data_IF_522471461400
#
_entry.id   IF_522471461400
#
_cell.length_a   1.000
_cell.length_b   1.000
_cell.length_c   1.000
_cell.angle_alpha   90.00
_cell.angle_beta   90.00
_cell.angle_gamma   90.00
#
_symmetry.space_group_name_H-M   'P 1'
#
loop_
_entity.id
_entity.type
_entity.pdbx_description
1 polymer ?
#
# COMPACT_ATOMS: atom_id res chain seq x y z
N UNK A 1 2.57 -11.50 -19.17
CA UNK A 1 3.61 -11.72 -17.85
C UNK A 1 4.85 -11.05 -18.14
N UNK A 2 5.58 -10.30 -17.03
CA UNK A 2 6.47 -9.54 -17.06
C UNK A 2 7.59 -9.88 -16.16
N UNK A 3 8.81 -9.54 -16.27
CA UNK A 3 10.05 -10.45 -15.53
C UNK A 3 10.37 -9.13 -14.23
N UNK A 4 10.95 -9.23 -13.26
CA UNK A 4 11.26 -8.54 -12.51
C UNK A 4 12.97 -8.20 -13.20
N UNK A 5 13.05 -6.88 -13.32
CA UNK A 5 14.53 -5.93 -13.35
C UNK A 5 15.10 -7.02 -11.99
N UNK A 6 16.55 -6.76 -12.60
CA UNK A 6 17.90 -7.17 -11.26
C UNK A 6 17.56 -6.00 -10.22
N UNK A 7 17.55 -5.21 -10.18
CA UNK A 7 17.23 -4.26 -8.78
C UNK A 7 15.91 -4.92 -8.37
N UNK A 8 14.81 -4.53 -9.40
CA UNK A 8 13.38 -4.61 -8.61
C UNK A 8 13.23 -6.32 -7.51
N UNK A 9 14.13 -6.86 -8.15
CA UNK A 9 14.14 -8.73 -7.33
C UNK A 9 14.61 -8.80 -6.41
N UNK A 10 16.24 -7.47 -6.41
CA UNK A 10 16.58 -7.72 -5.01
C UNK A 10 16.19 -6.85 -3.68
N UNK A 11 15.26 -6.34 -3.81
CA UNK A 11 14.76 -5.49 -2.77
C UNK A 11 13.75 -6.94 -3.01
N UNK A 12 13.14 -7.86 -3.41
CA UNK A 12 12.43 -9.04 -2.74
C UNK A 12 13.78 -9.85 -2.19
N UNK A 13 14.91 -10.12 -2.48
CA UNK A 13 15.43 -10.97 -1.70
C UNK A 13 16.60 -10.03 -0.32
N UNK A 14 16.56 -9.15 -0.50
CA UNK A 14 16.83 -8.23 0.77
C UNK A 14 16.09 -8.32 1.55
N UNK A 15 14.70 -8.57 1.46
CA UNK A 15 14.18 -7.86 2.97
C UNK A 15 13.70 -9.68 3.92
N UNK A 16 13.47 -8.83 4.83
CA UNK A 16 13.69 -9.88 5.88
C UNK A 16 12.11 -9.52 6.73
N UNK A 17 11.60 -10.50 7.61
CA UNK A 17 10.87 -9.92 8.84
C UNK A 17 11.08 -8.84 9.41
N UNK A 18 12.43 -8.86 9.73
CA UNK A 18 12.51 -7.29 10.78
C UNK A 18 13.21 -6.26 9.58
N UNK A 19 13.77 -6.67 8.24
CA UNK A 19 13.88 -5.33 7.54
C UNK A 19 12.91 -5.44 6.53
N UNK A 20 12.02 -4.24 5.93
CA UNK A 20 11.13 -3.66 4.79
C UNK A 20 11.76 -2.89 3.67
N UNK A 21 12.02 -3.50 2.38
CA UNK A 21 12.45 -2.92 1.05
C UNK A 21 11.02 -2.39 0.80
N UNK A 22 9.83 -1.84 0.73
CA UNK A 22 9.14 -1.02 0.60
C UNK A 22 9.04 0.82 1.05
N UNK A 23 8.89 1.41 -0.24
CA UNK A 23 9.11 2.95 -0.08
C UNK A 23 7.29 3.48 0.60
N UNK A 24 7.77 4.26 1.38
CA UNK A 24 6.36 4.96 2.56
C UNK A 24 6.37 6.20 1.51
N UNK A 25 5.28 7.00 1.54
CA UNK A 25 4.62 8.49 0.91
C UNK A 25 3.79 8.79 1.65
N UNK A 26 3.88 9.69 2.46
CA UNK A 26 2.71 10.26 3.41
C UNK A 26 2.16 11.98 2.77
N UNK A 27 0.82 12.08 2.88
CA UNK A 27 0.45 13.26 2.58
C UNK A 27 -0.87 13.61 3.67
N UNK A 28 -0.25 14.85 3.49
CA UNK A 28 -1.53 15.66 4.53
C UNK A 28 -2.57 15.86 3.72
N UNK A 29 -3.73 16.15 4.06
CA UNK A 29 -4.86 16.48 3.33
C UNK A 29 -5.71 17.59 4.21
N UNK A 30 -5.95 18.70 3.71
CA UNK A 30 -6.82 19.86 4.51
C UNK A 30 -8.16 19.48 3.80
N UNK A 31 -9.25 19.30 4.57
CA UNK A 31 -10.80 18.73 3.83
C UNK A 31 -11.59 20.34 3.77
N UNK A 32 -12.22 20.68 3.24
CA UNK A 32 -13.43 22.16 2.98
C UNK A 32 -14.15 21.35 3.94
N UNK A 33 -14.71 22.80 4.42
CA UNK A 33 -15.62 22.27 5.70
C UNK A 33 -16.63 21.74 5.19
N UNK A 34 -17.19 21.47 3.97
CA UNK A 34 -18.62 20.53 4.02
C UNK A 34 -18.16 19.14 3.74
N UNK A 35 -16.78 18.87 3.73
CA UNK A 35 -17.15 17.47 3.93
C UNK A 35 -16.78 16.75 4.87
N UNK A 36 -17.66 15.64 5.08
CA UNK A 36 -17.48 15.08 6.61
C UNK A 36 -16.51 13.53 6.69
N UNK A 37 -16.35 13.85 7.74
CA UNK A 37 -14.46 12.78 7.73
C UNK A 37 -14.88 11.26 7.59
N UNK A 38 -16.13 10.95 8.18
CA UNK A 38 -16.98 9.56 7.37
C UNK A 38 -16.82 9.29 6.10
N UNK A 39 -17.09 10.34 5.42
CA UNK A 39 -17.75 10.01 3.89
C UNK A 39 -15.96 10.15 3.14
N UNK A 40 -14.81 10.78 3.66
CA UNK A 40 -13.43 10.51 2.51
C UNK A 40 -13.38 9.44 2.18
N UNK A 41 -13.16 8.53 3.29
CA UNK A 41 -12.82 6.67 2.77
C UNK A 41 -13.61 6.70 1.73
N UNK A 42 -14.91 6.67 1.44
CA UNK A 42 -15.30 6.20 0.46
C UNK A 42 -15.19 6.78 -1.08
N UNK A 43 -14.77 8.18 -0.60
CA UNK A 43 -14.47 9.13 -1.70
C UNK A 43 -13.13 8.97 -2.60
N UNK A 44 -12.22 8.41 -1.15
CA UNK A 44 -10.60 8.28 -2.02
C UNK A 44 -10.78 6.38 -2.65
N UNK A 45 -11.70 5.53 -2.03
CA UNK A 45 -11.91 3.80 -2.89
C UNK A 45 -12.76 4.63 -4.21
N UNK A 46 -13.38 5.09 -4.32
CA UNK A 46 -14.11 5.75 -5.58
C UNK A 46 -12.90 6.33 -6.97
N UNK A 47 -12.59 7.44 -5.80
CA UNK A 47 -11.39 8.22 -7.04
C UNK A 47 -10.20 7.32 -7.50
N UNK A 48 -9.65 5.92 -6.52
CA UNK A 48 -9.29 4.74 -6.70
C UNK A 48 -9.59 3.88 -8.07
N UNK A 49 -10.87 3.06 -7.75
CA UNK A 49 -11.32 2.57 -8.50
C UNK A 49 -11.13 3.39 -10.13
N UNK A 50 -11.95 4.27 -10.34
CA UNK A 50 -12.09 5.19 -11.36
C UNK A 50 -10.99 5.20 -12.12
N UNK A 51 -9.83 5.22 -11.28
CA UNK A 51 -8.22 5.36 -12.10
C UNK A 51 -7.51 4.20 -12.33
N UNK A 52 -8.10 3.08 -11.35
CA UNK A 52 -6.65 1.98 -11.44
C UNK A 52 -6.93 1.59 -13.08
N UNK A 53 -7.32 1.59 -13.55
CA UNK A 53 -7.05 1.17 -15.28
C UNK A 53 -6.30 2.03 -15.83
N UNK A 54 -5.47 3.35 -14.97
CA UNK A 54 -4.43 4.45 -15.70
C UNK A 54 -3.29 3.78 -15.22
N UNK A 55 -3.14 3.02 -14.49
CA UNK A 55 -2.20 2.26 -13.78
C UNK A 55 -2.29 0.93 -13.63
N UNK A 56 -2.20 0.03 -14.95
CA UNK A 56 -2.31 -1.32 -14.84
C UNK A 56 -1.40 -1.98 -13.88
N UNK A 57 -0.38 -1.64 -13.68
CA UNK A 57 0.93 -2.31 -13.05
C UNK A 57 0.50 -2.33 -11.37
N UNK A 58 -0.80 -1.55 -10.97
CA UNK A 58 -0.96 -1.63 -9.58
C UNK A 58 -2.00 -3.27 -9.46
N UNK A 59 -2.37 -3.80 -10.57
CA UNK A 59 -2.54 -5.07 -10.74
C UNK A 59 -2.08 -6.25 -10.62
N UNK A 60 -0.77 -5.87 -10.85
CA UNK A 60 0.56 -7.31 -11.05
C UNK A 60 1.30 -7.45 -9.22
N UNK A 61 1.30 -8.76 -9.60
CA UNK A 61 1.76 -9.61 -8.21
C UNK A 61 2.78 -10.45 -8.56
N UNK A 62 3.79 -10.11 -7.52
CA UNK A 62 4.77 -10.95 -7.90
C UNK A 62 4.78 -12.62 -7.78
N UNK A 63 5.49 -13.27 -8.71
CA UNK A 63 5.20 -14.76 -8.35
C UNK A 63 6.96 -15.50 -8.91
N UNK A 64 6.82 -16.67 -7.73
CA UNK A 64 8.64 -16.46 -7.99
C UNK A 64 8.68 -18.03 -8.49
N UNK A 65 9.56 -18.05 -9.34
CA UNK A 65 9.91 -19.02 -10.35
C UNK A 65 10.38 -20.36 -9.83
N UNK A 66 10.24 -21.54 -9.98
CA UNK A 66 10.30 -22.94 -8.86
C UNK A 66 11.62 -23.13 -9.33
N UNK A 67 12.41 -23.49 -8.02
CA UNK A 67 13.52 -24.03 -7.65
C UNK A 67 14.48 -22.13 -7.99
N UNK A 68 14.27 -21.31 -8.15
CA UNK A 68 14.99 -19.95 -8.13
C UNK A 68 15.92 -19.74 -9.15
N UNK A 69 15.27 -20.41 -10.26
CA UNK A 69 15.79 -20.39 -11.46
C UNK A 69 15.96 -18.92 -12.35
N UNK A 70 15.13 -18.33 -11.78
CA UNK A 70 15.10 -16.81 -12.82
C UNK A 70 14.35 -16.22 -11.38
N UNK A 71 14.53 -14.85 -11.51
CA UNK A 71 13.80 -13.53 -11.08
C UNK A 71 12.73 -13.71 -11.09
N UNK A 72 11.97 -13.71 -9.59
CA UNK A 72 10.19 -13.15 -9.80
C UNK A 72 9.53 -12.77 -11.31
N UNK A 73 8.06 -12.85 -11.64
CA UNK A 73 7.27 -12.30 -12.57
C UNK A 73 6.25 -11.43 -12.27
N UNK A 74 5.96 -10.27 -13.07
CA UNK A 74 4.91 -9.42 -12.80
C UNK A 74 3.69 -10.40 -13.24
N UNK A 75 2.90 -11.08 -12.55
CA UNK A 75 1.62 -11.94 -12.99
C UNK A 75 0.86 -10.85 -12.75
N UNK A 76 -0.48 -10.65 -13.64
CA UNK A 76 -1.68 -10.26 -13.13
C UNK A 76 -2.73 -10.95 -12.19
N UNK A 77 -2.66 -10.04 -10.81
CA UNK A 77 -3.67 -10.63 -9.72
C UNK A 77 -5.01 -11.12 -10.62
N UNK A 78 -5.54 -12.07 -10.89
CA UNK A 78 -6.77 -12.58 -11.06
C UNK A 78 -7.73 -12.34 -9.65
N UNK A 79 -7.47 -12.33 -8.75
CA UNK A 79 -8.39 -12.07 -7.39
C UNK A 79 -8.17 -10.87 -7.03
N UNK A 80 -7.72 -9.78 -7.83
CA UNK A 80 -7.29 -8.33 -7.23
C UNK A 80 -8.67 -8.15 -6.68
N UNK A 81 -8.29 -7.13 -5.81
CA UNK A 81 -9.80 -6.56 -4.64
C UNK A 81 -9.23 -5.38 -4.29
N UNK A 82 -9.50 -4.01 -4.37
CA UNK A 82 -9.37 -2.83 -4.26
C UNK A 82 -9.20 -2.56 -2.26
N UNK A 83 -10.27 -3.16 -1.59
CA UNK A 83 -10.56 -3.66 -0.54
C UNK A 83 -9.38 -4.50 0.12
N UNK A 84 -8.45 -4.81 -0.28
CA UNK A 84 -7.15 -5.45 0.61
C UNK A 84 -5.93 -4.47 0.08
N UNK A 85 -6.08 -3.68 -0.43
CA UNK A 85 -5.24 -2.60 -0.41
C UNK A 85 -5.58 -0.91 -0.16
N UNK A 86 -7.00 -0.56 0.07
CA UNK A 86 -7.05 0.26 1.10
C UNK A 86 -7.50 -0.06 2.17
N UNK A 87 -6.94 0.50 3.49
CA UNK A 87 -7.34 0.66 4.89
C UNK A 87 -7.19 2.05 5.31
N UNK A 88 -8.52 2.19 6.32
CA UNK A 88 -8.66 3.06 7.61
C UNK A 88 -8.05 2.94 9.02
N UNK A 89 -7.87 3.99 9.39
CA UNK A 89 -7.62 3.50 11.14
C UNK A 89 -7.70 5.14 11.75
N UNK A 90 -7.42 4.86 12.98
CA UNK A 90 -7.86 6.08 13.88
C UNK A 90 -6.46 6.34 14.43
N UNK A 91 -6.00 7.69 14.44
CA UNK A 91 -4.71 7.59 15.42
C UNK A 91 -5.14 8.09 16.71
N UNK A 92 -4.31 7.80 17.82
CA UNK A 92 -4.80 8.07 19.53
C UNK A 92 -4.63 9.22 19.46
N UNK A 93 -5.91 10.11 20.46
CA UNK A 93 -5.97 11.21 20.92
C UNK A 93 -4.83 11.55 21.41
N UNK A 94 -4.31 12.89 21.49
CA UNK A 94 -5.01 13.84 20.77
C UNK A 94 -5.27 13.96 19.41
N UNK A 95 -4.03 13.36 18.68
CA UNK A 95 -3.92 13.03 17.38
C UNK A 95 -3.32 14.29 16.69
N UNK A 96 -1.89 14.70 17.58
CA UNK A 96 -0.59 15.32 17.17
C UNK A 96 0.45 14.89 16.40
N UNK A 97 1.52 15.68 16.28
CA UNK A 97 2.91 15.00 15.09
C UNK A 97 2.82 13.40 15.69
N UNK A 98 3.19 13.40 17.31
CA UNK A 98 3.61 12.24 17.76
C UNK A 98 2.83 11.18 18.02
N UNK A 99 1.03 10.94 17.63
CA UNK A 99 0.19 9.93 17.21
C UNK A 99 0.66 9.68 15.98
N UNK A 100 0.80 10.57 14.90
CA UNK A 100 0.64 10.41 13.65
C UNK A 100 2.10 9.37 13.41
N UNK A 101 3.29 10.08 13.88
CA UNK A 101 4.16 9.56 13.62
C UNK A 101 4.13 8.33 13.85
N UNK A 102 4.00 7.55 14.92
CA UNK A 102 3.56 6.19 16.32
C UNK A 102 2.50 5.49 15.06
N UNK A 103 1.45 6.14 14.26
CA UNK A 103 1.00 5.37 13.68
C UNK A 103 1.47 4.68 12.41
N UNK A 104 1.84 5.93 11.68
CA UNK A 104 3.19 5.74 10.62
C UNK A 104 3.96 4.74 10.82
N UNK A 105 4.53 4.75 11.79
CA UNK A 105 5.65 3.59 12.19
C UNK A 105 5.32 2.15 12.35
N UNK A 106 3.93 2.54 13.09
CA UNK A 106 3.13 0.96 12.96
C UNK A 106 2.89 0.40 11.65
N UNK A 107 2.21 0.74 10.84
CA UNK A 107 2.20 0.68 8.78
C UNK A 107 3.39 0.34 8.62
N UNK A 108 4.49 1.49 8.63
CA UNK A 108 5.06 0.70 8.29
C UNK A 108 6.55 -0.42 8.66
N UNK A 109 6.10 -0.72 9.90
CA UNK A 109 6.49 -2.03 10.38
C UNK A 109 5.80 -3.83 9.64
N UNK A 110 4.95 -3.08 8.87
CA UNK A 110 4.26 -3.97 8.51
C UNK A 110 4.57 -4.87 7.14
N UNK A 111 5.01 -6.06 7.07
CA UNK A 111 5.60 -6.10 5.50
C UNK A 111 4.62 -6.43 4.71
N UNK A 112 4.37 -6.23 3.49
CA UNK A 112 3.71 -6.14 2.19
C UNK A 112 3.36 -7.87 1.90
N UNK A 113 2.05 -8.10 1.85
CA UNK A 113 2.34 -9.69 1.59
C UNK A 113 2.58 -9.90 0.15
N UNK A 114 2.91 -11.10 -0.40
CA UNK A 114 3.54 -11.73 -1.38
C UNK A 114 2.31 -12.03 -2.48
N UNK A 115 1.83 -12.06 -2.00
CA UNK A 115 0.34 -13.16 -2.39
C UNK A 115 -0.64 -12.36 -3.32
N UNK A 116 0.02 -11.07 -3.25
CA UNK A 116 -1.09 -9.51 -4.22
C UNK A 116 0.01 -8.54 -4.38
N UNK A 117 -0.38 -7.68 -5.28
CA UNK A 117 0.00 -6.50 -5.60
C UNK A 117 0.91 -5.65 -4.57
N UNK A 118 1.83 -5.31 -4.49
CA UNK A 118 2.74 -4.89 -3.32
C UNK A 118 3.05 -3.32 -3.35
N UNK A 119 1.52 -3.45 -2.79
CA UNK A 119 1.12 -1.23 -2.41
C UNK A 119 -0.21 -1.67 -1.35
N UNK A 120 -0.11 -0.76 -0.74
CA UNK A 120 -1.37 -0.22 0.64
C UNK A 120 -1.60 1.07 0.30
N UNK A 121 -2.70 1.46 0.42
CA UNK A 121 -2.54 2.98 0.81
C UNK A 121 -4.05 2.87 2.15
N UNK A 122 -3.34 3.81 3.33
CA UNK A 122 -4.10 3.72 4.34
C UNK A 122 -4.91 5.61 4.72
N UNK A 123 -5.76 5.80 5.39
CA UNK A 123 -6.41 6.64 5.44
C UNK A 123 -6.31 7.07 7.06
N UNK A 124 -5.29 7.88 7.31
CA UNK A 124 -5.33 8.19 9.20
C UNK A 124 -6.63 9.21 9.46
N UNK A 125 -7.12 8.30 10.16
CA UNK A 125 -7.99 9.39 10.49
C UNK A 125 -8.17 10.43 12.14
N UNK A 126 -8.61 11.15 12.35
CA UNK A 126 -8.17 12.02 13.78
C UNK A 126 -7.03 12.92 14.06
N UNK A 127 -6.25 13.21 13.04
CA UNK A 127 -5.46 14.44 12.95
C UNK A 127 -6.04 15.34 14.00
N UNK A 128 -5.67 15.89 14.72
CA UNK A 128 -5.81 17.54 14.77
C UNK A 128 -5.58 19.19 14.22
#
# INVERSE_FOLDING_TARGET
MERFTGPDASFLYMETPNVHMHTLKVAVIDLPFEVPYTEVFDMVRLAMEQRLHLVPRLRLRPVEVPGGLHHPMWVKDSHFNLGRHLFRTRIAEPGGQREMDQAIAEIASLQLPRDRPLWETWLLEGLA
#
